data_IF_208601624619
#
_entry.id   IF_208601624619
#
_cell.length_a   1.000
_cell.length_b   1.000
_cell.length_c   1.000
_cell.angle_alpha   90.00
_cell.angle_beta   90.00
_cell.angle_gamma   90.00
#
_symmetry.space_group_name_H-M   'P 1'
#
loop_
_entity.id
_entity.type
_entity.pdbx_description
1 polymer ?
#
# COMPACT_ATOMS: atom_id res chain seq x y z
N UNK A 1 -16.97 -4.48 1.30
CA UNK A 1 -16.88 -4.21 2.68
C UNK A 1 -16.06 -3.58 3.31
N UNK A 2 -15.85 -2.59 3.89
CA UNK A 2 -15.32 -1.94 4.72
C UNK A 2 -15.79 -1.46 6.41
N UNK A 3 -14.70 -1.75 7.25
CA UNK A 3 -14.31 -1.82 8.48
C UNK A 3 -13.23 -0.56 9.00
N UNK A 4 -13.71 0.17 10.05
CA UNK A 4 -13.19 1.34 10.33
C UNK A 4 -12.81 0.94 12.07
N UNK A 5 -12.03 0.27 12.59
CA UNK A 5 -11.31 -0.34 13.90
C UNK A 5 -10.98 0.61 14.48
N UNK A 6 -10.73 2.07 13.75
CA UNK A 6 -10.00 3.43 14.02
C UNK A 6 -11.04 4.35 13.66
N UNK A 7 -11.38 5.14 14.24
CA UNK A 7 -11.94 6.54 13.64
C UNK A 7 -10.68 7.32 12.75
N UNK A 8 -11.15 8.14 11.91
CA UNK A 8 -10.46 8.92 11.07
C UNK A 8 -11.16 10.36 10.61
N UNK A 9 -10.74 11.22 10.57
CA UNK A 9 -11.70 12.35 10.54
C UNK A 9 -11.76 12.35 9.01
N UNK A 10 -13.24 13.76 8.58
CA UNK A 10 -13.21 13.32 7.84
C UNK A 10 -13.83 12.38 6.68
N UNK A 11 -14.16 11.22 7.33
CA UNK A 11 -14.21 9.66 7.13
C UNK A 11 -15.65 8.54 7.38
N UNK A 12 -16.69 8.63 6.34
CA UNK A 12 -17.24 7.49 7.18
C UNK A 12 -17.08 5.99 6.33
N UNK A 13 -17.80 5.21 6.77
CA UNK A 13 -17.80 3.72 6.18
C UNK A 13 -18.14 4.20 4.75
N UNK A 14 -19.37 4.22 4.91
CA UNK A 14 -19.98 4.80 3.45
C UNK A 14 -19.25 5.19 2.41
N UNK A 15 -18.75 6.94 2.93
CA UNK A 15 -17.96 7.52 2.24
C UNK A 15 -17.05 6.97 1.20
N UNK A 16 -16.06 6.08 2.11
CA UNK A 16 -15.20 4.91 1.71
C UNK A 16 -15.58 3.74 1.18
N UNK A 17 -16.64 3.21 1.59
CA UNK A 17 -17.04 2.04 0.79
C UNK A 17 -17.77 2.65 -0.93
N UNK A 18 -18.39 4.15 -1.06
CA UNK A 18 -18.81 4.27 -2.37
C UNK A 18 -17.08 5.06 -2.93
N UNK A 19 -16.26 5.54 -2.53
CA UNK A 19 -14.88 5.43 -3.28
C UNK A 19 -14.15 4.40 -3.89
N UNK A 20 -14.03 3.55 -3.01
CA UNK A 20 -13.60 2.18 -3.09
C UNK A 20 -14.29 1.71 -4.50
N UNK A 21 -15.78 1.98 -3.98
CA UNK A 21 -16.37 1.33 -5.83
C UNK A 21 -15.64 2.13 -6.90
N UNK A 22 -16.04 3.27 -6.88
CA UNK A 22 -15.15 4.31 -8.21
C UNK A 22 -13.99 3.88 -8.50
N UNK A 23 -12.86 3.71 -7.43
CA UNK A 23 -11.74 3.20 -7.73
C UNK A 23 -11.20 2.39 -8.53
N UNK A 24 -11.89 1.18 -7.56
CA UNK A 24 -11.86 -0.40 -8.59
C UNK A 24 -12.22 0.01 -9.94
N UNK A 25 -13.21 0.44 -10.03
CA UNK A 25 -13.90 0.56 -11.90
C UNK A 25 -13.06 1.31 -12.53
N UNK A 26 -12.09 2.65 -11.81
CA UNK A 26 -11.36 3.44 -12.91
C UNK A 26 -9.94 2.75 -13.14
N UNK A 27 -9.70 1.69 -11.75
CA UNK A 27 -8.48 0.64 -11.96
C UNK A 27 -8.56 -0.37 -12.93
N UNK A 28 -9.98 -0.78 -13.53
CA UNK A 28 -9.75 -1.96 -14.10
C UNK A 28 -10.22 -2.82 -13.34
N UNK A 29 -10.33 -2.85 -11.95
CA UNK A 29 -10.15 -4.27 -10.97
C UNK A 29 -11.78 -4.51 -10.89
N UNK A 30 -12.05 -6.25 -11.14
CA UNK A 30 -13.27 -7.05 -10.98
C UNK A 30 -13.17 -7.20 -9.57
N UNK A 31 -14.57 -7.80 -8.90
CA UNK A 31 -14.50 -8.17 -7.71
C UNK A 31 -14.91 -7.08 -6.33
N UNK A 32 -15.15 -7.67 -5.91
CA UNK A 32 -15.08 -6.79 -4.61
C UNK A 32 -13.85 -6.69 -3.63
N UNK A 33 -13.75 -5.82 -2.61
CA UNK A 33 -12.21 -4.97 -2.12
C UNK A 33 -12.48 -5.17 -0.87
N UNK A 34 -12.08 -5.82 0.19
CA UNK A 34 -12.26 -5.59 1.46
C UNK A 34 -11.29 -4.31 2.27
N UNK A 35 -11.99 -3.56 2.82
CA UNK A 35 -11.07 -2.71 3.50
C UNK A 35 -10.93 -2.37 4.90
N UNK A 36 -9.96 -2.94 5.94
CA UNK A 36 -9.63 -2.37 6.99
C UNK A 36 -9.17 -1.23 7.65
N UNK A 37 -9.46 -0.33 8.16
CA UNK A 37 -9.22 0.64 8.63
C UNK A 37 -8.36 0.89 10.38
N UNK A 38 -7.46 0.47 10.61
CA UNK A 38 -7.13 0.17 11.98
C UNK A 38 -5.63 1.30 12.75
N UNK A 39 -4.97 0.63 13.72
CA UNK A 39 -3.71 0.72 14.14
C UNK A 39 -2.71 0.81 13.62
N UNK A 40 -1.66 1.22 13.56
CA UNK A 40 -0.17 1.04 13.01
C UNK A 40 0.19 -0.22 14.12
N UNK A 41 -0.45 -0.27 15.07
CA UNK A 41 0.24 -2.00 16.19
C UNK A 41 -0.55 -2.94 15.17
N UNK A 42 -1.32 -2.86 14.97
CA UNK A 42 -2.35 -3.96 14.62
C UNK A 42 -1.76 -4.11 13.37
N UNK A 43 -1.74 -2.75 12.14
CA UNK A 43 -0.27 -3.22 10.90
C UNK A 43 0.94 -3.49 10.97
N UNK A 44 1.40 -3.37 12.15
CA UNK A 44 2.38 -3.68 12.32
C UNK A 44 2.35 -5.87 12.64
N UNK A 45 1.80 -5.79 13.44
CA UNK A 45 1.37 -7.37 13.48
C UNK A 45 1.20 -8.01 12.56
N UNK A 46 0.17 -7.97 11.52
CA UNK A 46 -0.14 -8.22 9.86
C UNK A 46 1.36 -8.10 9.31
N UNK A 47 1.84 -7.29 9.26
CA UNK A 47 3.18 -6.88 8.42
C UNK A 47 4.30 -8.09 8.84
N UNK A 48 4.45 -8.41 10.05
CA UNK A 48 5.22 -9.33 10.51
C UNK A 48 4.80 -10.85 10.37
N UNK A 49 3.63 -11.05 10.23
CA UNK A 49 2.95 -12.42 10.08
C UNK A 49 2.80 -12.77 8.56
N UNK A 50 2.70 -11.69 7.74
CA UNK A 50 2.44 -11.91 6.34
C UNK A 50 3.63 -12.24 5.34
N UNK A 51 4.62 -10.96 6.10
CA UNK A 51 5.79 -10.69 4.97
C UNK A 51 6.84 -11.04 6.26
N UNK A 52 6.79 -11.36 7.61
CA UNK A 52 8.33 -11.55 7.98
C UNK A 52 8.62 -10.27 8.33
N UNK A 53 8.15 -8.92 8.46
CA UNK A 53 8.50 -7.80 8.75
C UNK A 53 7.72 -7.34 9.83
N UNK A 54 8.69 -6.97 11.02
CA UNK A 54 8.05 -6.59 12.21
C UNK A 54 7.98 -5.10 12.40
N UNK A 55 7.72 -4.19 11.48
CA UNK A 55 7.54 -2.57 11.16
C UNK A 55 6.35 -2.49 10.79
N UNK A 56 5.75 -1.30 11.93
CA UNK A 56 4.57 -0.55 10.65
C UNK A 56 4.53 -0.20 9.45
N UNK A 57 3.20 0.13 8.69
CA UNK A 57 3.32 0.43 7.70
C UNK A 57 1.98 0.99 7.31
N UNK A 58 2.35 1.91 6.30
CA UNK A 58 0.88 2.69 5.73
C UNK A 58 -0.48 1.60 5.37
N UNK A 59 0.15 0.85 4.36
CA UNK A 59 -0.85 -0.06 3.79
C UNK A 59 -0.42 -1.37 3.78
N UNK A 60 -1.36 -2.34 3.38
CA UNK A 60 -1.41 -3.70 3.08
C UNK A 60 -2.11 -4.02 2.23
N UNK A 61 -1.94 -4.81 1.03
CA UNK A 61 -2.77 -5.33 0.29
C UNK A 61 -2.57 -6.97 -0.12
N UNK A 62 -3.52 -7.76 -0.16
CA UNK A 62 -3.63 -8.71 -0.08
C UNK A 62 -4.51 -9.30 -1.35
N UNK A 63 -3.89 -9.84 -2.69
CA UNK A 63 -5.04 -10.34 -3.65
C UNK A 63 -5.55 -11.25 -3.21
N UNK A 64 -6.42 -11.86 -3.35
CA UNK A 64 -7.68 -12.83 -3.34
C UNK A 64 -6.81 -14.13 -4.18
N UNK A 65 -7.04 -15.16 -3.28
CA UNK A 65 -6.36 -16.97 -4.12
C UNK A 65 -7.59 -17.04 -5.40
N UNK A 66 -6.73 -17.32 -6.22
CA UNK A 66 -7.46 -17.52 -7.21
C UNK A 66 -8.64 -19.08 -6.73
N UNK A 67 -8.66 -19.95 -5.99
CA UNK A 67 -9.36 -21.01 -5.57
C UNK A 67 -10.77 -20.47 -5.09
N UNK A 68 -10.77 -19.39 -4.04
CA UNK A 68 -11.63 -19.68 -3.39
C UNK A 68 -12.75 -18.32 -3.34
N UNK A 69 -12.71 -17.91 -4.42
CA UNK A 69 -12.95 -16.06 -4.64
C UNK A 69 -14.44 -16.21 -4.65
N UNK A 70 -15.52 -16.70 -4.34
CA UNK A 70 -17.30 -17.04 -4.36
C UNK A 70 -17.40 -15.46 -2.97
N UNK A 71 -17.49 -14.60 -3.10
CA UNK A 71 -17.66 -13.76 -1.87
C UNK A 71 -19.52 -13.88 -1.31
N UNK A 72 -19.78 -13.29 -0.53
CA UNK A 72 -20.96 -13.16 0.12
C UNK A 72 -22.07 -12.51 -0.99
N UNK A 73 -22.72 -13.84 -1.89
CA UNK A 73 -23.99 -13.27 -3.04
C UNK A 73 -23.02 -13.59 -4.19
N UNK A 74 -22.07 -14.44 -4.58
CA UNK A 74 -21.69 -15.04 -5.78
C UNK A 74 -20.41 -14.10 -6.34
N UNK A 75 -20.49 -12.83 -6.14
CA UNK A 75 -19.23 -12.27 -6.44
C UNK A 75 -17.87 -12.59 -6.06
N UNK A 76 -17.00 -12.56 -7.32
CA UNK A 76 -15.71 -12.41 -7.03
C UNK A 76 -14.86 -11.63 -6.10
N UNK A 77 -14.30 -12.21 -5.22
CA UNK A 77 -13.24 -11.55 -4.20
C UNK A 77 -12.05 -10.90 -5.18
N UNK A 78 -11.72 -9.62 -5.23
CA UNK A 78 -10.16 -9.12 -5.80
C UNK A 78 -9.11 -8.94 -4.40
N UNK A 79 -9.88 -9.07 -3.21
CA UNK A 79 -8.48 -9.04 -1.88
C UNK A 79 -9.01 -7.92 -0.86
N UNK A 80 -8.25 -8.08 -0.78
CA UNK A 80 -7.95 -7.37 1.25
C UNK A 80 -7.38 -5.90 0.87
N UNK A 81 -7.35 -5.25 1.72
CA UNK A 81 -6.83 -3.74 2.06
C UNK A 81 -6.60 -3.42 3.43
N UNK A 82 -5.70 -3.55 4.31
CA UNK A 82 -5.55 -2.81 5.88
C UNK A 82 -4.74 -1.46 5.31
N UNK A 83 -5.11 -0.79 5.99
CA UNK A 83 -4.91 0.55 6.62
C UNK A 83 -4.50 1.62 7.87
N UNK A 84 -3.01 1.59 8.36
CA UNK A 84 -3.02 2.43 9.11
C UNK A 84 -3.73 4.28 9.58
N UNK A 85 -4.28 3.82 9.84
CA UNK A 85 -5.27 5.51 10.60
C UNK A 85 -4.16 6.33 11.40
N UNK A 86 -3.21 5.42 11.92
CA UNK A 86 -2.51 6.61 12.59
C UNK A 86 -1.07 7.24 11.63
N UNK A 87 -0.67 6.43 10.97
CA UNK A 87 -0.28 6.74 10.00
C UNK A 87 -0.26 7.33 8.77
N UNK A 88 -1.60 7.44 8.26
CA UNK A 88 -2.62 7.93 7.29
C UNK A 88 -2.51 10.03 7.99
N UNK A 89 -2.84 9.83 9.35
CA UNK A 89 -3.24 11.10 10.13
C UNK A 89 -1.56 11.97 9.94
N UNK A 90 -0.74 11.36 10.27
CA UNK A 90 1.03 11.56 9.87
C UNK A 90 1.19 12.23 8.51
N UNK A 91 1.18 11.73 7.93
CA UNK A 91 1.21 12.11 6.27
C UNK A 91 0.01 12.82 6.13
N UNK A 92 -1.42 12.90 6.11
CA UNK A 92 -2.30 13.82 6.33
C UNK A 92 -1.91 15.30 6.45
N UNK A 93 -1.49 15.42 8.10
CA UNK A 93 -0.26 16.39 8.37
C UNK A 93 0.70 16.85 7.59
N UNK A 94 1.44 15.98 7.21
CA UNK A 94 3.28 16.03 6.91
C UNK A 94 2.59 16.61 4.79
N UNK A 95 1.78 16.09 4.30
CA UNK A 95 1.34 16.65 2.98
C UNK A 95 0.52 18.12 2.47
N UNK A 96 -0.24 18.36 4.05
CA UNK A 96 -1.42 19.51 3.98
C UNK A 96 -2.68 19.10 3.47
N UNK A 97 -2.88 17.53 3.93
CA UNK A 97 -4.47 17.24 3.81
C UNK A 97 -5.39 16.56 4.60
N UNK A 98 -6.50 16.11 3.97
CA UNK A 98 -7.31 15.86 5.65
C UNK A 98 -7.15 14.10 5.60
N UNK A 99 -6.84 13.62 6.89
CA UNK A 99 -6.81 11.92 7.00
C UNK A 99 -7.84 11.30 6.54
N UNK A 100 -9.05 11.71 6.28
CA UNK A 100 -10.06 11.15 5.22
C UNK A 100 -9.18 10.83 3.78
N UNK A 101 -8.84 12.15 2.68
CA UNK A 101 -8.05 11.91 1.83
C UNK A 101 -7.16 11.03 1.82
N UNK A 102 -6.32 11.03 3.30
CA UNK A 102 -4.83 10.06 2.60
C UNK A 102 -5.32 8.59 3.27
N UNK A 103 -6.38 8.45 3.50
CA UNK A 103 -7.10 7.21 3.95
C UNK A 103 -7.43 6.54 2.07
N UNK A 104 -8.32 7.79 1.88
CA UNK A 104 -8.53 7.42 0.35
C UNK A 104 -7.26 7.09 -1.26
N UNK A 105 -6.11 7.89 -0.59
CA UNK A 105 -5.07 7.89 -1.62
C UNK A 105 -3.90 6.45 -0.94
N UNK A 106 -4.37 6.02 0.09
CA UNK A 106 -3.98 4.38 0.61
C UNK A 106 -5.29 3.45 -0.09
N UNK A 107 -6.30 3.62 -0.10
CA UNK A 107 -6.43 2.78 -0.82
C UNK A 107 -6.65 2.65 -2.16
N UNK A 108 -6.57 3.89 -2.73
CA UNK A 108 -6.37 3.59 -4.42
C UNK A 108 -5.09 3.16 -4.28
N UNK A 109 -3.77 3.19 -3.79
CA UNK A 109 -2.36 2.50 -3.94
C UNK A 109 -3.04 1.08 -3.49
N UNK A 110 -3.55 0.63 -3.21
CA UNK A 110 -3.61 -0.67 -2.50
C UNK A 110 -4.69 -1.13 -3.62
N UNK A 111 -5.43 -0.63 -4.25
CA UNK A 111 -6.40 -1.13 -5.50
C UNK A 111 -5.88 -1.15 -6.52
N UNK A 112 -4.53 -0.08 -6.77
CA UNK A 112 -3.40 -0.65 -7.91
C UNK A 112 -2.58 -1.92 -7.84
N UNK A 113 -2.38 -2.07 -6.27
CA UNK A 113 -1.45 -3.54 -6.31
C UNK A 113 -2.44 -4.51 -6.53
N UNK A 114 -3.69 -4.69 -5.75
CA UNK A 114 -5.22 -5.41 -6.27
C UNK A 114 -5.07 -5.79 -7.87
N UNK A 115 -4.75 -4.77 -8.45
CA UNK A 115 -4.98 -4.90 -9.86
C UNK A 115 -3.41 -5.33 -10.67
N UNK A 116 -2.71 -5.75 -10.16
CA UNK A 116 -1.32 -6.28 -10.62
C UNK A 116 -0.16 -5.25 -10.76
N UNK A 117 -0.56 -3.59 -10.53
CA UNK A 117 0.91 -3.09 -10.79
C UNK A 117 1.57 -2.85 -9.73
N UNK A 118 2.94 -3.18 -10.00
CA UNK A 118 3.76 -2.97 -8.73
C UNK A 118 4.63 -2.02 -9.12
N UNK A 119 4.53 -0.76 -7.94
CA UNK A 119 5.82 -0.04 -7.71
C UNK A 119 7.28 -0.05 -7.79
N UNK A 120 7.33 -1.10 -7.06
CA UNK A 120 8.95 -1.40 -6.73
C UNK A 120 9.80 -2.63 -8.11
N UNK A 121 8.79 -2.61 -8.75
CA UNK A 121 9.22 -3.58 -10.09
C UNK A 121 8.82 -2.72 -11.44
N UNK A 122 7.85 -1.90 -11.74
CA UNK A 122 7.64 -1.31 -12.50
C UNK A 122 8.32 -0.21 -13.30
N UNK A 123 8.62 0.65 -14.31
CA UNK A 123 8.96 1.18 -15.15
C UNK A 123 8.25 3.05 -14.85
N UNK A 124 7.68 3.35 -13.55
CA UNK A 124 6.72 4.22 -13.09
C UNK A 124 5.46 3.97 -13.05
N UNK A 125 4.94 3.13 -13.97
CA UNK A 125 3.64 2.58 -14.28
C UNK A 125 2.87 2.86 -13.57
N UNK A 126 2.36 2.24 -12.26
CA UNK A 126 1.33 2.23 -11.56
C UNK A 126 1.94 3.35 -10.92
N UNK A 127 2.98 4.66 -10.70
CA UNK A 127 2.98 6.13 -10.30
C UNK A 127 2.12 6.79 -11.69
N UNK A 128 2.65 6.79 -12.78
CA UNK A 128 1.53 7.75 -14.03
C UNK A 128 0.00 7.09 -13.52
N UNK A 129 -0.45 5.84 -13.41
CA UNK A 129 -1.88 5.60 -13.31
C UNK A 129 -2.55 6.38 -12.39
N UNK A 130 -1.70 6.00 -10.93
CA UNK A 130 -2.08 6.98 -10.03
C UNK A 130 -2.48 8.48 -9.86
N UNK A 131 -1.05 9.25 -10.09
CA UNK A 131 -1.54 10.36 -10.55
C UNK A 131 -2.67 10.42 -11.58
N UNK A 132 -2.67 9.58 -12.39
CA UNK A 132 -4.15 10.14 -13.86
C UNK A 132 -5.70 9.86 -13.02
N UNK A 133 -5.43 9.05 -11.69
CA UNK A 133 -6.79 8.14 -10.92
C UNK A 133 -6.85 9.12 -10.16
N UNK A 134 -6.07 9.95 -9.36
CA UNK A 134 -6.44 10.68 -7.98
C UNK A 134 -7.05 12.10 -8.63
N UNK A 135 -6.74 12.26 -10.04
CA UNK A 135 -7.17 13.68 -10.90
C UNK A 135 -8.12 13.36 -10.75
N UNK A 136 -9.05 11.99 -11.55
CA UNK A 136 -10.15 11.65 -11.89
C UNK A 136 -11.10 11.42 -10.68
N UNK A 137 -10.88 11.52 -9.70
CA UNK A 137 -11.11 10.80 -8.26
C UNK A 137 -11.44 11.94 -7.48
N UNK A 138 -10.88 13.47 -7.58
CA UNK A 138 -10.44 14.78 -6.82
C UNK A 138 -9.98 14.19 -5.75
N UNK A 139 -8.63 13.13 -5.76
CA UNK A 139 -7.87 13.30 -4.47
C UNK A 139 -6.82 14.39 -4.61
N UNK A 140 -5.96 15.06 -3.36
CA UNK A 140 -5.11 15.78 -3.49
C UNK A 140 -3.96 15.29 -4.58
N UNK A 141 -3.21 15.84 -5.12
CA UNK A 141 -1.77 15.30 -5.73
C UNK A 141 -1.11 15.51 -5.29
N UNK A 142 -0.64 15.14 -3.63
CA UNK A 142 0.45 15.18 -2.89
C UNK A 142 1.62 14.99 -3.53
N UNK A 143 3.16 15.42 -3.92
CA UNK A 143 4.19 15.18 -4.33
C UNK A 143 4.74 13.43 -4.00
N UNK A 144 5.46 13.05 -4.85
CA UNK A 144 5.61 11.58 -5.09
C UNK A 144 7.01 11.10 -3.77
N UNK A 145 6.58 11.08 -2.73
CA UNK A 145 7.65 10.47 -1.38
C UNK A 145 7.23 9.16 -1.36
N UNK A 146 5.95 8.74 -1.67
CA UNK A 146 5.53 7.66 -1.00
C UNK A 146 6.26 6.33 -2.16
N UNK A 147 6.90 6.89 -3.20
CA UNK A 147 7.18 5.80 -3.98
C UNK A 147 9.04 5.11 -3.33
N UNK A 148 9.29 5.64 -2.09
CA UNK A 148 10.48 5.47 -1.66
C UNK A 148 10.79 4.85 -0.35
N UNK A 149 9.73 4.58 0.65
CA UNK A 149 9.93 3.93 1.75
C UNK A 149 9.87 2.64 1.89
N UNK A 150 10.18 1.78 1.01
CA UNK A 150 10.55 0.33 0.82
C UNK A 150 11.93 -0.14 1.04
N UNK A 151 12.03 0.06 2.50
CA UNK A 151 13.53 -0.07 2.67
C UNK A 151 15.27 0.01 2.49
N UNK A 152 15.94 0.29 3.30
CA UNK A 152 17.25 0.68 3.34
C UNK A 152 17.88 -0.77 2.45
N UNK A 153 18.10 -1.07 1.51
CA UNK A 153 18.87 -1.88 0.86
C UNK A 153 20.54 -1.92 1.52
N UNK A 154 20.21 -2.43 2.37
CA UNK A 154 22.23 -2.70 3.07
C UNK A 154 23.21 -3.07 1.62
N UNK A 155 23.74 -2.06 1.42
CA UNK A 155 24.80 -2.13 0.15
C UNK A 155 26.04 -3.10 0.87
N UNK A 156 26.16 -4.35 0.35
CA UNK A 156 27.05 -5.12 0.53
C UNK A 156 28.22 -4.31 -0.12
N UNK A 157 28.97 -4.01 0.77
CA UNK A 157 30.52 -3.52 0.20
C UNK A 157 31.33 -4.49 -0.55
N UNK A 158 31.50 -3.87 -1.93
CA UNK A 158 31.99 -5.00 -2.91
C UNK A 158 33.56 -4.22 -2.40
N UNK A 159 33.98 -5.49 -1.72
CA UNK A 159 35.97 -5.41 -1.23
C UNK A 159 36.67 -5.34 -2.22
N UNK A 160 36.99 -3.92 -2.54
CA UNK A 160 38.01 -3.43 -3.51
C UNK A 160 39.37 -3.73 -3.17
N UNK A 161 40.80 -4.17 -3.51
CA UNK A 161 41.89 -4.17 -3.58
C UNK A 161 42.68 -4.31 -2.22
N UNK A 162 43.74 -4.76 -1.86
CA UNK A 162 45.23 -5.05 -2.94
C UNK A 162 46.11 -5.58 -2.40
N UNK A 163 46.84 -6.65 -2.92
CA UNK A 163 48.00 -7.09 -2.94
C UNK A 163 49.45 -6.69 -1.70
N UNK A 164 49.84 -7.81 -1.39
CA UNK A 164 51.03 -7.50 -0.47
C UNK A 164 50.91 -8.69 0.57
N UNK A 165 51.78 -9.94 0.21
CA UNK A 165 53.33 -10.27 -0.04
C UNK A 165 54.38 -10.79 0.78
N UNK A 166 54.95 -12.02 0.45
CA UNK A 166 55.89 -12.35 1.94
C UNK A 166 54.93 -13.82 2.06
N UNK A 167 55.63 -14.68 3.07
CA UNK A 167 56.88 -15.57 2.91
C UNK A 167 56.87 -17.33 2.53
N UNK A 168 57.93 -17.39 1.87
CA UNK A 168 58.65 -18.99 1.93
C UNK A 168 57.98 -20.01 2.98
N UNK A 169 58.00 -21.69 2.68
CA UNK A 169 59.52 -22.27 2.10
C UNK A 169 58.71 -23.39 1.81
N UNK A 170 59.37 -24.24 1.19
CA UNK A 170 59.94 -25.60 0.52
C UNK A 170 58.84 -26.46 -0.45
#
# INVERSE_FOLDING_TARGET
MVILRKKVAALSETSLEGFALRARRAAGLHGVVNILVTTSAALRSLNRQFRGKDQATDVLSFPAAARTSRGRRGMAVAGEIAISADIAAQNAARFGHSPGAEVKILTLHGILHLAGFDHERDNGQMARKEIKLRRHLGLPIALIERTQRATPRTLKKRGKTRLSGTWRER
#
